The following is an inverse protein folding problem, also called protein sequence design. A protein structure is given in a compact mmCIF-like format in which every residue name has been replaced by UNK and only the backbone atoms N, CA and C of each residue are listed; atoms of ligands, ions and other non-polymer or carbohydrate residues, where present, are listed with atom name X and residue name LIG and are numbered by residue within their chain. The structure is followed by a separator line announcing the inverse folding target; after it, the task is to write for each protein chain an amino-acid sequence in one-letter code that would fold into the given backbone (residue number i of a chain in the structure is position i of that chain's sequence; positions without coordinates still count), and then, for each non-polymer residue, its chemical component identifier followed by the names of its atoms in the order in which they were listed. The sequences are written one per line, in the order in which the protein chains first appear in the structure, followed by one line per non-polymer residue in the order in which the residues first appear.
data_IF_239841891047
#
_entry.id   IF_239841891047
#
_cell.length_a   1.000
_cell.length_b   1.000
_cell.length_c   1.000
_cell.angle_alpha   90.00
_cell.angle_beta   90.00
_cell.angle_gamma   90.00
#
_symmetry.space_group_name_H-M   'P 1'
#
loop_
_entity.id
_entity.type
_entity.pdbx_description
1 polymer ?
#
# COMPACT_ATOMS: atom_id res chain seq x y z
N UNK A 1 -12.92 75.28 36.20
CA UNK A 1 -12.14 74.51 35.58
C UNK A 1 -13.19 72.72 35.91
N UNK A 2 -13.63 72.85 34.78
CA UNK A 2 -14.37 72.06 34.42
C UNK A 2 -14.00 71.22 32.97
N UNK A 3 -13.63 69.86 33.05
CA UNK A 3 -12.80 69.26 31.65
C UNK A 3 -14.30 68.35 31.42
N UNK A 4 -14.14 68.32 30.12
CA UNK A 4 -15.28 67.97 28.75
C UNK A 4 -14.88 66.86 28.52
N UNK A 5 -16.00 65.62 29.04
CA UNK A 5 -15.84 64.27 28.66
C UNK A 5 -16.09 64.17 26.84
N UNK A 6 -14.97 63.62 26.26
CA UNK A 6 -15.04 62.99 25.07
C UNK A 6 -15.30 61.40 24.77
N UNK A 7 -16.77 61.70 23.93
CA UNK A 7 -17.02 60.37 23.70
C UNK A 7 -16.28 59.90 22.55
N UNK A 8 -14.94 59.02 22.34
CA UNK A 8 -14.84 58.04 20.77
C UNK A 8 -15.81 57.31 20.17
N UNK A 9 -16.52 57.75 19.39
CA UNK A 9 -16.81 57.22 18.26
C UNK A 9 -15.83 56.26 17.15
N UNK A 10 -16.45 55.00 16.94
CA UNK A 10 -15.51 54.36 15.49
C UNK A 10 -16.42 53.61 14.60
N UNK A 11 -16.61 54.68 13.51
CA UNK A 11 -17.54 54.07 12.08
C UNK A 11 -16.73 53.12 11.17
N UNK A 12 -17.23 52.13 11.45
CA UNK A 12 -17.26 51.20 10.61
C UNK A 12 -17.70 51.00 9.32
N UNK A 13 -17.17 51.37 7.94
CA UNK A 13 -17.89 51.58 6.85
C UNK A 13 -17.85 49.88 5.83
N UNK A 14 -19.20 49.61 5.99
CA UNK A 14 -19.45 48.04 5.40
C UNK A 14 -20.07 48.52 3.69
N UNK A 15 -18.81 47.56 2.51
CA UNK A 15 -19.47 48.22 1.45
C UNK A 15 -20.92 47.40 1.14
N UNK A 16 -21.10 47.40 0.54
CA UNK A 16 -22.63 46.70 -0.18
C UNK A 16 -22.28 45.56 -0.55
N UNK A 17 -22.97 44.08 0.02
CA UNK A 17 -25.07 44.09 0.26
C UNK A 17 -25.51 43.49 0.93
N UNK A 18 -24.63 43.55 2.29
CA UNK A 18 -25.41 43.37 3.80
C UNK A 18 -26.34 44.29 4.33
N UNK A 19 -26.65 44.99 3.88
CA UNK A 19 -27.35 46.64 4.88
C UNK A 19 -29.20 46.13 4.87
N UNK A 20 -29.34 45.26 4.22
CA UNK A 20 -30.77 44.82 4.17
C UNK A 20 -31.69 43.84 5.24
N UNK A 21 -30.49 43.34 5.99
CA UNK A 21 -31.02 42.35 7.26
C UNK A 21 -30.87 43.11 9.01
N UNK A 22 -30.56 44.16 9.40
CA UNK A 22 -30.46 44.18 10.41
C UNK A 22 -32.44 45.28 10.91
N UNK A 23 -32.71 45.17 11.94
CA UNK A 23 -33.70 45.80 12.44
C UNK A 23 -33.00 47.00 13.56
N UNK A 24 -33.69 48.47 13.13
CA UNK A 24 -33.28 49.45 14.06
C UNK A 24 -33.45 49.00 15.36
N UNK A 25 -32.56 48.72 16.45
CA UNK A 25 -32.58 49.02 17.77
C UNK A 25 -31.85 49.14 18.53
N UNK A 26 -31.32 50.92 19.00
CA UNK A 26 -30.54 50.74 20.12
C UNK A 26 -30.60 50.35 21.33
N UNK A 27 -29.44 49.64 21.54
CA UNK A 27 -29.26 49.03 22.67
C UNK A 27 -28.84 49.72 23.78
N UNK A 28 -28.97 49.88 25.07
CA UNK A 28 -28.24 50.12 25.96
C UNK A 28 -27.45 49.36 26.90
N UNK A 29 -26.27 49.52 27.04
CA UNK A 29 -25.44 48.95 27.51
C UNK A 29 -25.20 49.12 29.08
N UNK A 30 -25.82 47.78 29.29
CA UNK A 30 -26.07 47.65 31.31
C UNK A 30 -24.47 47.69 31.51
N UNK A 31 -24.15 48.48 32.78
CA UNK A 31 -22.92 47.64 33.79
C UNK A 31 -23.06 47.01 34.19
N UNK A 32 -21.85 46.13 34.10
CA UNK A 32 -22.30 44.80 34.63
C UNK A 32 -21.07 45.12 36.33
N UNK A 33 -22.10 43.99 37.51
CA UNK A 33 -21.53 44.19 38.41
C UNK A 33 -20.21 43.35 38.74
N UNK A 34 -19.76 42.97 40.15
CA UNK A 34 -18.45 43.24 39.96
C UNK A 34 -17.80 41.65 40.43
N UNK A 35 -16.60 40.94 39.36
CA UNK A 35 -15.63 39.74 39.22
C UNK A 35 -15.52 38.95 40.30
N UNK A 36 -16.21 39.01 41.46
CA UNK A 36 -15.79 38.24 43.03
C UNK A 36 -16.02 37.07 43.40
N UNK A 37 -17.79 36.71 42.75
CA UNK A 37 -18.13 35.62 42.41
C UNK A 37 -18.20 34.58 41.45
N UNK A 38 -17.69 34.91 40.40
CA UNK A 38 -17.25 34.44 39.62
C UNK A 38 -16.14 33.27 39.67
N UNK A 39 -15.02 34.49 40.32
CA UNK A 39 -13.51 33.71 40.72
C UNK A 39 -14.13 32.08 41.70
N UNK A 40 -14.69 32.90 42.49
CA UNK A 40 -14.70 31.75 43.93
C UNK A 40 -15.60 30.29 42.91
N UNK A 41 -16.40 30.45 42.33
CA UNK A 41 -16.92 29.54 41.16
C UNK A 41 -16.28 28.77 40.76
N UNK A 42 -15.03 29.53 39.94
CA UNK A 42 -14.09 28.56 39.00
C UNK A 42 -13.43 27.96 40.25
N UNK A 43 -12.62 28.64 41.62
CA UNK A 43 -12.00 27.67 42.12
C UNK A 43 -12.65 26.69 42.80
N UNK A 44 -13.79 26.78 43.07
CA UNK A 44 -14.61 26.03 43.66
C UNK A 44 -14.62 24.24 42.44
N UNK A 45 -14.77 24.90 40.94
CA UNK A 45 -15.26 23.63 40.22
C UNK A 45 -13.83 23.33 39.97
N UNK A 46 -12.65 23.68 39.90
CA UNK A 46 -11.30 23.13 39.80
C UNK A 46 -10.83 22.32 40.78
N UNK A 47 -11.24 22.64 42.46
CA UNK A 47 -11.44 21.79 44.07
C UNK A 47 -12.44 20.18 43.55
N UNK A 48 -13.21 20.47 43.17
CA UNK A 48 -13.76 19.49 42.77
C UNK A 48 -13.73 18.57 41.69
N UNK A 49 -12.94 19.07 40.21
CA UNK A 49 -12.58 18.05 39.44
C UNK A 49 -11.39 17.76 40.20
N UNK A 50 -10.13 18.02 40.79
CA UNK A 50 -9.16 17.54 41.23
C UNK A 50 -9.67 16.44 42.27
N UNK A 51 -10.50 16.83 42.97
CA UNK A 51 -10.84 15.64 44.21
C UNK A 51 -11.35 15.25 43.49
N UNK A 52 -12.17 14.76 41.92
CA UNK A 52 -12.62 13.58 41.49
C UNK A 52 -11.91 12.71 40.67
N UNK A 53 -10.88 13.50 39.95
CA UNK A 53 -9.21 12.95 39.62
C UNK A 53 -8.82 11.80 41.01
N UNK A 54 -8.28 12.28 41.95
CA UNK A 54 -7.77 11.68 42.44
C UNK A 54 -8.72 10.32 43.48
N UNK A 55 -10.35 10.53 43.84
CA UNK A 55 -11.15 9.64 44.30
C UNK A 55 -10.92 8.76 43.19
N UNK A 56 -11.09 8.60 41.92
CA UNK A 56 -11.23 7.80 40.34
C UNK A 56 -9.96 7.62 40.58
N UNK A 57 -8.81 7.88 40.81
CA UNK A 57 -7.67 7.44 40.86
C UNK A 57 -7.30 6.30 41.69
N UNK A 58 -7.83 6.46 43.25
CA UNK A 58 -7.89 5.92 44.07
C UNK A 58 -9.20 4.35 43.85
N UNK A 59 -10.14 4.74 43.56
CA UNK A 59 -10.74 3.49 43.61
C UNK A 59 -11.17 3.21 41.86
N UNK A 60 -10.25 3.11 40.96
CA UNK A 60 -10.57 2.36 40.23
C UNK A 60 -9.17 1.24 39.43
N UNK A 61 -9.26 0.35 39.69
CA UNK A 61 -8.28 -1.38 39.63
C UNK A 61 -7.74 -0.98 38.33
N UNK A 62 -6.48 -1.46 38.38
CA UNK A 62 -5.52 -1.30 37.59
C UNK A 62 -5.84 -1.78 35.74
N UNK A 63 -7.57 -2.46 35.71
CA UNK A 63 -7.71 -2.58 34.69
C UNK A 63 -8.33 -1.87 33.49
N UNK A 64 -9.01 -1.17 34.21
CA UNK A 64 -10.17 -0.18 32.92
C UNK A 64 -9.79 1.13 32.94
N UNK A 65 -8.97 1.73 32.78
CA UNK A 65 -8.08 2.94 32.18
C UNK A 65 -8.19 3.19 30.92
N UNK A 66 -8.25 3.99 30.22
CA UNK A 66 -8.20 3.81 28.39
C UNK A 66 -6.98 4.70 27.98
N UNK A 67 -5.83 5.15 28.72
CA UNK A 67 -5.00 5.90 28.42
C UNK A 67 -3.49 5.39 28.99
N UNK A 68 -2.22 5.24 27.67
CA UNK A 68 -1.33 4.39 28.14
C UNK A 68 -1.06 3.26 28.48
N UNK A 69 -1.07 1.79 27.80
CA UNK A 69 -0.89 0.64 27.72
C UNK A 69 -0.64 -0.01 26.26
N UNK A 70 0.08 0.41 25.51
CA UNK A 70 0.02 0.05 23.60
C UNK A 70 1.41 -0.83 23.89
N UNK A 71 2.37 -0.94 24.90
CA UNK A 71 3.79 -1.89 24.65
C UNK A 71 3.54 -2.96 25.15
N UNK A 72 1.97 -3.69 25.70
CA UNK A 72 2.66 -4.78 26.46
C UNK A 72 1.91 -5.50 25.81
N UNK A 73 1.13 -5.46 24.27
CA UNK A 73 0.37 -6.39 24.31
C UNK A 73 1.15 -7.20 22.86
N UNK A 74 2.37 -6.74 22.60
CA UNK A 74 2.85 -7.76 21.44
C UNK A 74 3.92 -8.74 22.10
N UNK A 75 4.08 -8.95 23.23
CA UNK A 75 4.79 -10.27 23.92
C UNK A 75 3.78 -11.05 24.14
N UNK A 76 2.75 -10.95 25.26
CA UNK A 76 1.51 -11.48 25.11
C UNK A 76 1.00 -12.31 23.98
N UNK A 77 1.03 -12.01 23.43
CA UNK A 77 0.11 -12.10 22.07
C UNK A 77 0.88 -13.21 21.05
N UNK A 78 2.21 -13.29 21.04
CA UNK A 78 3.05 -13.68 20.17
C UNK A 78 3.10 -15.50 20.97
N UNK A 79 3.45 -15.16 22.29
CA UNK A 79 3.82 -16.45 23.23
C UNK A 79 2.09 -17.52 23.21
N UNK A 80 1.26 -16.62 23.24
CA UNK A 80 -0.20 -17.50 23.37
C UNK A 80 -0.78 -18.23 22.04
N UNK A 81 -0.06 -17.73 20.56
CA UNK A 81 -0.51 -17.99 19.45
C UNK A 81 0.99 -19.29 19.06
N UNK A 82 1.91 -18.96 20.09
CA UNK A 82 2.88 -20.51 19.78
C UNK A 82 1.70 -22.10 20.07
N UNK A 83 0.74 -22.27 20.63
CA UNK A 83 0.35 -23.07 21.39
C UNK A 83 -0.88 -23.73 20.59
N UNK A 84 -1.33 -23.16 19.31
CA UNK A 84 -2.62 -23.22 19.21
C UNK A 84 -2.75 -23.51 17.72
N UNK A 85 -2.51 -24.44 16.80
CA UNK A 85 -2.22 -24.89 15.29
C UNK A 85 -3.94 -25.10 15.30
N UNK A 86 -4.51 -23.55 14.30
CA UNK A 86 -6.21 -23.94 14.20
C UNK A 86 -7.69 -22.80 14.60
N UNK A 87 -6.48 -21.88 15.24
CA UNK A 87 -8.12 -20.48 15.57
C UNK A 87 -7.86 -19.63 14.61
N UNK A 88 -8.55 -19.42 13.62
CA UNK A 88 -8.70 -17.75 12.78
C UNK A 88 -8.11 -16.90 13.20
N UNK A 89 -6.92 -16.17 12.67
CA UNK A 89 -6.60 -14.90 12.77
C UNK A 89 -7.83 -13.91 13.50
N UNK A 90 -7.21 -13.28 14.70
CA UNK A 90 -8.71 -12.16 15.37
C UNK A 90 -8.55 -10.81 14.40
N UNK A 91 -10.12 -10.56 14.33
CA UNK A 91 -10.14 -9.22 12.95
C UNK A 91 -9.60 -7.76 13.57
N UNK A 92 -8.26 -8.32 14.05
CA UNK A 92 -7.84 -6.90 14.61
C UNK A 92 -6.73 -6.85 13.45
N UNK A 93 -7.19 -5.72 12.12
CA UNK A 93 -7.11 -4.87 11.33
C UNK A 93 -7.92 -5.23 10.23
N UNK A 94 -9.19 -4.03 10.37
CA UNK A 94 -9.76 -4.60 9.00
C UNK A 94 -9.47 -3.99 8.25
N UNK A 95 -9.35 -4.93 7.10
CA UNK A 95 -8.45 -4.86 6.22
C UNK A 95 -8.87 -3.44 4.93
N UNK A 96 -7.85 -2.43 4.87
CA UNK A 96 -8.56 -1.45 4.69
C UNK A 96 -8.70 -1.28 2.61
N UNK A 97 -9.72 -2.08 2.26
CA UNK A 97 -9.39 -2.88 0.92
C UNK A 97 -10.78 -3.91 0.59
N UNK A 98 -11.57 -4.04 -0.44
CA UNK A 98 -12.44 -5.15 -0.43
C UNK A 98 -11.73 -6.55 -0.95
N UNK A 99 -12.55 -7.92 -0.31
CA UNK A 99 -11.84 -9.03 -0.67
C UNK A 99 -12.27 -9.45 -1.91
N UNK A 100 -11.62 -10.28 -2.21
CA UNK A 100 -11.94 -10.83 -3.41
C UNK A 100 -13.08 -11.90 -3.66
N UNK A 101 -13.45 -12.14 -2.79
CA UNK A 101 -15.12 -12.85 -2.73
C UNK A 101 -16.14 -11.74 -2.84
N UNK A 102 -15.93 -10.71 -1.55
CA UNK A 102 -16.83 -9.61 -1.79
C UNK A 102 -16.74 -8.57 -3.51
N UNK A 103 -15.29 -8.86 -4.46
CA UNK A 103 -15.41 -8.42 -5.80
C UNK A 103 -16.28 -9.66 -6.66
N UNK A 104 -16.18 -11.04 -6.28
CA UNK A 104 -17.17 -12.23 -7.20
C UNK A 104 -18.69 -12.04 -6.99
N UNK A 105 -19.06 -11.58 -6.05
CA UNK A 105 -20.84 -11.04 -5.70
C UNK A 105 -21.29 -10.37 -7.27
N UNK A 106 -22.40 -10.77 -7.12
CA UNK A 106 -22.80 -10.27 -8.71
C UNK A 106 -23.38 -8.39 -8.60
N UNK A 107 -23.31 -8.17 -7.25
CA UNK A 107 -23.67 -6.78 -7.14
C UNK A 107 -22.75 -5.72 -7.17
N UNK A 108 -21.27 -6.60 -7.16
CA UNK A 108 -20.34 -5.84 -6.78
C UNK A 108 -19.22 -5.45 -8.50
N UNK A 109 -19.27 -4.39 -8.66
CA UNK A 109 -18.79 -4.00 -9.89
C UNK A 109 -17.49 -2.69 -9.21
N UNK A 110 -16.25 -2.89 -10.27
CA UNK A 110 -15.30 -1.85 -10.03
C UNK A 110 -15.89 -0.18 -11.09
N UNK A 111 -16.34 0.16 -10.20
CA UNK A 111 -16.74 1.32 -10.62
C UNK A 111 -15.98 2.98 -10.94
N UNK A 112 -15.71 3.10 -12.06
CA UNK A 112 -14.38 4.05 -12.69
C UNK A 112 -14.97 5.43 -11.88
N UNK A 113 -16.57 5.64 -12.21
CA UNK A 113 -17.41 6.78 -12.26
C UNK A 113 -17.55 7.47 -10.63
N UNK A 114 -17.50 6.49 -9.92
CA UNK A 114 -17.72 6.25 -8.02
C UNK A 114 -16.15 6.75 -7.51
N UNK A 115 -15.93 6.15 -6.54
CA UNK A 115 -14.83 7.18 -5.69
C UNK A 115 -14.09 5.41 -5.40
N UNK A 116 -14.16 4.51 -6.18
CA UNK A 116 -13.17 3.37 -5.87
C UNK A 116 -11.57 3.24 -6.88
N UNK A 117 -10.71 2.74 -6.44
CA UNK A 117 -9.40 3.32 -6.28
C UNK A 117 -8.50 1.81 -6.90
N UNK A 118 -8.28 1.36 -7.15
CA UNK A 118 -7.28 0.49 -7.77
C UNK A 118 -5.60 0.33 -7.20
N UNK A 119 -4.80 -0.42 -6.52
CA UNK A 119 -3.59 0.19 -5.57
C UNK A 119 -2.99 -0.88 -6.41
N UNK A 120 -1.85 -0.85 -7.07
CA UNK A 120 -0.54 -1.66 -7.37
C UNK A 120 -0.04 -2.13 -6.49
N UNK A 121 0.17 -3.12 -5.54
CA UNK A 121 1.57 -3.50 -4.88
C UNK A 121 2.75 -3.96 -5.75
N UNK A 122 3.62 -3.38 -5.99
CA UNK A 122 4.50 -3.80 -6.95
C UNK A 122 5.86 -4.53 -5.85
N UNK A 123 6.05 -5.81 -6.09
CA UNK A 123 7.01 -6.41 -5.48
C UNK A 123 8.13 -6.08 -6.78
N UNK A 124 9.12 -6.75 -6.17
CA UNK A 124 10.65 -6.42 -7.15
C UNK A 124 10.82 -7.62 -7.90
N UNK A 125 11.22 -7.14 -9.08
CA UNK A 125 10.87 -8.45 -10.30
C UNK A 125 10.28 -9.08 -10.94
N UNK A 126 8.83 -9.20 -10.10
CA UNK A 126 7.63 -9.90 -10.38
C UNK A 126 7.20 -9.43 -12.06
N UNK A 127 7.46 -8.76 -12.78
CA UNK A 127 7.37 -8.62 -14.30
C UNK A 127 6.30 -7.03 -13.90
N UNK A 128 5.97 -6.45 -12.57
CA UNK A 128 5.89 -5.41 -12.02
C UNK A 128 6.15 -4.37 -12.98
N UNK A 129 7.11 -4.07 -14.11
CA UNK A 129 7.63 -2.86 -14.69
C UNK A 129 6.72 -2.86 -15.83
N UNK A 130 6.32 -4.07 -16.38
CA UNK A 130 5.39 -4.13 -17.43
C UNK A 130 3.85 -4.44 -17.30
N UNK A 131 3.13 -5.20 -16.37
CA UNK A 131 1.91 -4.86 -15.91
C UNK A 131 1.53 -3.31 -15.58
N UNK A 132 2.68 -2.73 -14.81
CA UNK A 132 2.12 -1.14 -14.73
C UNK A 132 2.39 -0.35 -15.97
N UNK A 133 2.69 -0.81 -17.17
CA UNK A 133 2.86 -0.60 -18.54
C UNK A 133 1.43 -0.55 -18.68
N UNK A 134 1.21 -1.62 -18.96
CA UNK A 134 -0.17 -2.07 -19.11
C UNK A 134 -1.38 -0.98 -18.32
N UNK A 135 -1.26 -1.22 -17.16
CA UNK A 135 -2.42 -0.19 -16.52
C UNK A 135 -2.84 0.88 -16.87
N UNK A 136 -1.42 1.67 -16.88
CA UNK A 136 -1.64 3.01 -17.10
C UNK A 136 -1.75 3.29 -18.84
N UNK A 137 -1.58 2.47 -19.94
CA UNK A 137 -1.42 2.77 -21.71
C UNK A 137 -2.49 1.25 -22.43
N UNK A 138 -2.67 0.31 -21.72
CA UNK A 138 -3.46 -0.35 -22.67
C UNK A 138 -4.80 -0.60 -22.10
N UNK A 139 -5.13 -0.27 -21.11
CA UNK A 139 -6.66 -0.39 -20.59
C UNK A 139 -7.56 0.55 -21.35
N UNK A 140 -8.61 -0.39 -22.29
CA UNK A 140 -9.81 0.24 -22.77
C UNK A 140 -10.16 1.64 -21.70
N UNK A 141 -10.50 2.88 -21.79
CA UNK A 141 -10.96 3.41 -20.68
C UNK A 141 -11.66 4.70 -21.80
N UNK A 142 -12.70 5.10 -20.71
CA UNK A 142 -13.61 6.14 -21.69
C UNK A 142 -12.83 7.66 -21.38
N UNK A 143 -11.76 8.12 -20.68
CA UNK A 143 -10.92 8.48 -20.34
C UNK A 143 -9.35 7.59 -20.14
N UNK A 144 -8.62 7.65 -21.07
CA UNK A 144 -6.97 7.38 -21.05
C UNK A 144 -6.36 8.01 -19.95
N UNK A 145 -5.29 7.42 -19.72
CA UNK A 145 -4.20 7.98 -18.67
C UNK A 145 -3.79 8.89 -19.67
N UNK A 146 -3.01 9.98 -19.30
CA UNK A 146 -2.52 11.29 -19.91
C UNK A 146 -0.89 11.14 -19.62
N UNK A 147 -0.21 10.01 -20.38
CA UNK A 147 1.23 9.97 -19.98
C UNK A 147 2.44 10.88 -20.45
N UNK A 148 2.98 11.45 -19.30
CA UNK A 148 4.10 12.83 -19.71
C UNK A 148 5.21 11.58 -20.33
N UNK A 149 6.05 11.59 -21.55
CA UNK A 149 7.47 11.13 -21.72
C UNK A 149 8.38 11.64 -20.84
N UNK A 150 8.70 12.81 -20.58
CA UNK A 150 9.68 13.29 -19.52
C UNK A 150 9.32 13.25 -17.83
N UNK A 151 8.79 12.40 -17.75
CA UNK A 151 8.34 12.18 -16.15
C UNK A 151 8.05 10.45 -15.36
N UNK A 152 8.42 9.47 -16.84
CA UNK A 152 7.94 8.57 -16.27
C UNK A 152 6.52 8.01 -15.27
N UNK A 153 5.09 8.80 -15.73
CA UNK A 153 4.13 9.49 -14.74
C UNK A 153 3.17 9.66 -15.46
N UNK A 154 2.26 9.07 -15.76
CA UNK A 154 0.94 9.38 -16.08
C UNK A 154 -0.18 10.03 -15.12
N UNK A 155 -1.31 10.59 -15.66
CA UNK A 155 -2.41 11.10 -14.62
C UNK A 155 -3.54 10.77 -15.19
N UNK A 156 -3.61 9.29 -14.23
CA UNK A 156 -5.03 8.10 -14.31
C UNK A 156 -6.41 8.87 -13.73
N UNK A 157 -6.93 9.87 -14.20
CA UNK A 157 -8.30 10.67 -13.97
C UNK A 157 -9.32 9.85 -13.88
N UNK A 158 -10.34 10.26 -12.71
CA UNK A 158 -11.70 9.32 -13.44
C UNK A 158 -12.67 10.16 -14.61
N UNK A 159 -13.20 9.51 -15.34
CA UNK A 159 -13.51 10.01 -16.24
C UNK A 159 -14.53 11.51 -16.43
N UNK A 160 -15.30 11.98 -15.05
CA UNK A 160 -15.81 13.32 -15.13
C UNK A 160 -15.10 14.15 -14.10
N UNK A 161 -14.31 13.54 -13.44
CA UNK A 161 -13.42 14.25 -12.22
C UNK A 161 -11.98 14.56 -12.45
N UNK A 162 -11.17 14.97 -11.69
CA UNK A 162 -9.86 15.10 -12.02
C UNK A 162 -9.10 14.49 -10.20
N UNK A 163 -10.05 13.64 -10.21
CA UNK A 163 -9.96 12.25 -8.83
C UNK A 163 -8.90 11.00 -9.65
N UNK A 164 -8.03 10.47 -8.78
CA UNK A 164 -7.12 9.04 -8.84
C UNK A 164 -7.78 8.26 -8.34
N UNK A 165 -8.32 7.22 -9.81
CA UNK A 165 -8.50 5.80 -9.78
C UNK A 165 -7.43 4.93 -9.73
N UNK A 166 -6.12 5.09 -10.07
CA UNK A 166 -5.00 4.15 -10.05
C UNK A 166 -3.95 4.54 -8.91
N UNK A 167 -3.39 3.82 -7.76
CA UNK A 167 -2.61 4.31 -7.00
C UNK A 167 -1.45 3.10 -7.65
N UNK A 168 -0.29 3.82 -8.11
CA UNK A 168 0.83 2.74 -9.08
C UNK A 168 2.10 3.68 -8.75
N UNK A 169 3.43 3.36 -9.06
CA UNK A 169 4.08 3.58 -9.90
C UNK A 169 4.30 4.29 -10.56
N UNK A 170 3.83 4.72 -12.04
CA UNK A 170 3.40 5.12 -12.59
C UNK A 170 2.18 5.99 -13.08
N UNK A 171 1.16 6.53 -11.91
CA UNK A 171 0.03 6.88 -11.92
C UNK A 171 0.57 8.25 -10.78
N UNK A 172 0.53 7.44 -9.18
CA UNK A 172 0.44 8.59 -8.12
C UNK A 172 1.96 8.16 -7.66
N UNK A 173 3.08 7.71 -8.65
CA UNK A 173 4.50 7.66 -7.84
C UNK A 173 5.01 6.63 -6.67
N UNK A 174 5.76 6.55 -6.70
CA UNK A 174 6.32 6.15 -4.56
C UNK A 174 5.48 7.00 -3.53
N UNK A 175 4.74 7.42 -3.62
CA UNK A 175 4.38 8.03 -2.63
C UNK A 175 3.75 7.70 -1.29
N UNK A 176 3.96 6.38 -1.19
CA UNK A 176 4.11 5.62 0.11
C UNK A 176 5.44 4.90 0.36
N UNK A 177 6.15 5.08 -0.30
CA UNK A 177 7.60 4.78 -0.23
C UNK A 177 8.06 3.69 -1.76
N UNK A 178 9.31 3.71 -1.82
CA UNK A 178 9.76 2.79 -3.15
C UNK A 178 9.32 1.53 -2.84
N UNK A 179 8.59 0.97 -3.47
CA UNK A 179 8.04 -0.17 -3.63
C UNK A 179 7.75 -0.72 -2.14
N UNK A 180 6.68 0.09 -1.82
CA UNK A 180 5.93 0.15 -0.54
C UNK A 180 5.10 -1.51 -0.73
N UNK A 181 5.35 -1.84 0.72
CA UNK A 181 4.69 -3.51 0.94
C UNK A 181 3.37 -3.43 1.18
N UNK A 182 2.93 -4.19 1.49
CA UNK A 182 1.38 -4.35 2.19
C UNK A 182 0.67 -3.19 3.31
N UNK A 183 2.19 -3.86 4.39
CA UNK A 183 1.62 -3.08 5.52
C UNK A 183 1.59 -1.13 5.38
N UNK A 184 3.01 -0.94 4.31
CA UNK A 184 3.05 0.33 4.52
C UNK A 184 1.99 0.80 3.25
N UNK A 185 1.53 0.27 2.36
CA UNK A 185 0.29 0.80 1.64
C UNK A 185 -0.71 0.97 2.01
N UNK A 186 -0.89 -0.12 2.97
CA UNK A 186 -2.44 -0.33 3.38
C UNK A 186 -2.69 1.23 5.28
N UNK A 187 -1.74 1.22 5.36
CA UNK A 187 -1.72 2.69 6.15
C UNK A 187 -1.31 3.90 6.08
N UNK A 188 -1.06 4.16 4.54
CA UNK A 188 -0.60 5.16 3.95
C UNK A 188 -1.78 5.46 2.69
N UNK A 189 -2.22 4.56 1.96
CA UNK A 189 -2.88 5.41 0.21
C UNK A 189 -4.13 6.29 0.86
N UNK A 190 -4.43 6.13 1.53
CA UNK A 190 -6.11 6.68 1.56
C UNK A 190 -5.48 8.26 2.39
N UNK A 191 -4.68 8.30 3.10
CA UNK A 191 -4.03 9.97 3.29
C UNK A 191 -3.51 10.43 2.41
N UNK A 192 -2.90 9.48 1.76
CA UNK A 192 -1.94 10.46 0.65
C UNK A 192 -3.29 10.96 -0.81
N UNK A 193 -4.33 10.10 -1.05
CA UNK A 193 -5.44 10.78 -1.96
C UNK A 193 -6.46 12.04 -1.15
N UNK A 194 -6.65 11.45 0.33
CA UNK A 194 -6.92 12.83 0.62
C UNK A 194 -6.53 14.41 0.38
N UNK A 195 -5.32 14.02 0.80
CA UNK A 195 -3.92 15.22 0.66
C UNK A 195 -4.20 15.43 -0.58
N UNK A 196 -4.14 14.67 -1.91
CA UNK A 196 -3.78 15.20 -3.22
C UNK A 196 -5.03 15.89 -3.45
N UNK A 197 -6.09 15.34 -3.36
CA UNK A 197 -7.53 15.66 -3.68
C UNK A 197 -8.30 16.47 -2.93
N UNK A 198 -7.82 16.89 -1.82
CA UNK A 198 -8.07 18.08 -0.56
C UNK A 198 -9.59 18.03 0.13
N UNK A 199 -9.76 16.98 -0.09
CA UNK A 199 -11.37 16.43 0.67
C UNK A 199 -10.98 15.13 1.02
N UNK A 200 -11.42 14.56 2.34
CA UNK A 200 -11.47 12.94 2.77
C UNK A 200 -12.97 12.68 1.85
N UNK A 201 -12.52 11.67 0.95
CA UNK A 201 -13.59 11.13 0.41
C UNK A 201 -13.52 9.33 0.91
N UNK A 202 -14.85 8.84 1.16
CA UNK A 202 -15.01 7.27 1.02
C UNK A 202 -14.58 6.42 -0.03
N UNK A 203 -13.51 5.99 0.09
CA UNK A 203 -13.22 5.06 -1.08
C UNK A 203 -12.72 3.89 -0.64
N UNK A 204 -13.39 2.72 -1.78
CA UNK A 204 -13.43 1.08 -1.83
C UNK A 204 -11.96 1.37 -2.56
N UNK A 205 -10.99 0.61 -1.80
CA UNK A 205 -9.39 0.19 -2.26
C UNK A 205 -9.61 -1.73 -2.90
N UNK A 206 -8.96 -1.05 -4.25
CA UNK A 206 -8.62 -2.89 -4.43
C UNK A 206 -7.45 -2.88 -4.77
N UNK A 207 -6.52 -4.02 -3.76
CA UNK A 207 -5.50 -3.83 -4.12
C UNK A 207 -5.10 -5.26 -4.67
N UNK A 208 -4.15 -4.97 -5.69
CA UNK A 208 -3.80 -5.84 -6.61
C UNK A 208 -2.02 -5.90 -6.52
N UNK A 209 -1.56 -7.38 -6.99
CA UNK A 209 0.05 -7.34 -7.18
C UNK A 209 0.26 -8.72 -8.00
N UNK A 210 1.70 -8.25 -8.38
CA UNK A 210 2.05 -9.82 -9.47
C UNK A 210 3.14 -10.49 -8.82
N UNK A 211 2.75 -12.06 -8.73
CA UNK A 211 4.05 -12.91 -8.27
C UNK A 211 5.15 -13.75 -9.41
N UNK A 212 5.96 -14.14 -9.16
CA UNK A 212 6.73 -15.30 -9.68
C UNK A 212 7.50 -16.04 -9.07
N UNK A 213 7.61 -17.46 -10.02
CA UNK A 213 8.19 -18.28 -9.29
C UNK A 213 9.50 -17.73 -8.37
N UNK A 214 9.58 -18.20 -6.96
CA UNK A 214 10.68 -17.82 -6.40
C UNK A 214 12.26 -17.66 -6.84
N UNK A 215 12.80 -19.01 -7.19
CA UNK A 215 14.08 -18.82 -7.37
C UNK A 215 14.21 -17.94 -9.02
N UNK A 216 13.77 -17.84 -9.75
CA UNK A 216 13.43 -17.23 -10.75
C UNK A 216 13.77 -15.61 -10.40
N UNK A 217 12.42 -15.12 -9.54
CA UNK A 217 12.53 -13.91 -8.78
C UNK A 217 14.18 -13.74 -8.33
N UNK A 218 14.12 -14.28 -7.43
CA UNK A 218 15.29 -14.28 -6.64
C UNK A 218 16.97 -13.83 -7.39
N UNK A 219 16.80 -14.82 -8.42
CA UNK A 219 17.91 -14.56 -9.83
C UNK A 219 18.00 -13.45 -10.37
N UNK A 220 16.68 -13.38 -10.47
CA UNK A 220 16.42 -12.15 -10.95
C UNK A 220 16.80 -10.56 -10.34
N UNK A 221 16.45 -10.68 -9.22
CA UNK A 221 16.93 -9.61 -8.28
C UNK A 221 18.45 -9.84 -7.73
N UNK A 222 19.25 -10.97 -8.08
CA UNK A 222 20.70 -11.28 -7.85
C UNK A 222 21.26 -9.87 -9.02
N UNK A 223 20.62 -10.77 -10.05
CA UNK A 223 21.27 -9.65 -11.36
C UNK A 223 21.09 -8.77 -11.81
N UNK A 224 20.31 -7.86 -11.07
CA UNK A 224 19.98 -6.68 -10.92
C UNK A 224 20.58 -5.82 -9.82
N UNK A 225 21.33 -6.46 -8.62
CA UNK A 225 21.44 -5.97 -7.96
C UNK A 225 23.52 -5.99 -8.23
N UNK A 226 23.45 -6.93 -8.69
CA UNK A 226 24.89 -7.13 -9.44
C UNK A 226 25.43 -6.52 -10.51
N UNK A 227 23.85 -5.88 -11.23
CA UNK A 227 24.24 -4.24 -12.05
C UNK A 227 24.32 -2.99 -11.04
N UNK A 228 24.01 -2.87 -10.03
CA UNK A 228 23.97 -1.62 -9.08
C UNK A 228 22.65 -1.47 -8.46
N UNK A 229 21.22 -2.24 -8.81
CA UNK A 229 20.30 -1.91 -8.31
C UNK A 229 20.37 -2.21 -6.45
N UNK A 230 19.82 -1.20 -5.58
CA UNK A 230 20.11 -0.70 -3.99
C UNK A 230 18.59 -1.00 -3.61
N UNK A 231 17.84 -0.04 -3.89
CA UNK A 231 16.33 0.15 -3.20
C UNK A 231 16.47 0.77 -1.82
N UNK A 232 17.56 1.21 -1.98
CA UNK A 232 18.49 1.99 -0.17
C UNK A 232 17.50 2.72 -0.35
N UNK A 233 16.07 3.67 -1.03
CA UNK A 233 15.12 4.78 -0.65
C UNK A 233 13.93 4.27 0.00
N UNK A 234 14.16 2.77 0.09
CA UNK A 234 12.64 2.28 0.79
C UNK A 234 12.86 2.00 1.86
N UNK A 235 11.55 2.85 2.39
CA UNK A 235 10.63 3.25 3.67
C UNK A 235 11.34 2.22 5.19
N UNK A 236 10.34 1.15 4.48
CA UNK A 236 10.37 -0.05 5.34
C UNK A 236 9.53 0.43 6.76
N UNK A 237 8.01 1.14 6.44
CA UNK A 237 7.42 1.97 7.31
C UNK A 237 6.37 0.43 7.93
N UNK A 238 6.74 0.66 9.12
CA UNK A 238 6.09 0.16 10.29
C UNK A 238 5.36 0.44 11.35
N UNK A 239 4.24 0.73 11.99
CA UNK A 239 3.92 0.96 12.96
C UNK A 239 4.15 2.37 13.54
N UNK A 240 4.00 3.04 12.31
CA UNK A 240 3.67 4.81 12.39
C UNK A 240 5.67 5.09 12.41
N UNK A 241 6.45 3.78 11.85
CA UNK A 241 8.20 4.43 12.15
C UNK A 241 8.60 3.96 11.11
N UNK A 242 9.71 4.57 10.49
CA UNK A 242 10.97 3.65 9.53
C UNK A 242 11.91 2.93 10.21
N UNK A 243 11.89 1.93 9.61
CA UNK A 243 13.14 0.68 10.12
C UNK A 243 14.34 1.37 10.09
N UNK A 244 15.22 1.28 11.36
CA UNK A 244 16.41 1.63 11.67
C UNK A 244 17.43 1.05 10.79
N UNK A 245 18.83 1.37 10.39
CA UNK A 245 19.80 0.63 10.18
C UNK A 245 20.53 -0.81 10.86
N UNK A 246 19.96 -0.42 11.96
CA UNK A 246 20.44 -1.88 12.68
C UNK A 246 19.09 -2.65 12.99
N UNK A 247 17.95 -2.50 12.62
CA UNK A 247 16.82 -3.80 12.10
C UNK A 247 16.99 -4.10 10.41
N UNK A 248 17.46 -3.07 9.82
CA UNK A 248 17.45 -3.64 8.17
C UNK A 248 18.68 -2.90 7.58
N UNK A 249 19.84 -3.66 8.18
CA UNK A 249 21.36 -3.31 7.53
C UNK A 249 21.80 -3.65 5.91
N UNK A 250 22.42 -2.80 5.34
CA UNK A 250 22.93 -3.04 3.67
C UNK A 250 23.89 -4.15 4.46
N UNK A 251 23.40 -5.07 3.30
CA UNK A 251 24.52 -6.02 2.66
C UNK A 251 25.81 -6.03 2.21
N UNK A 252 26.01 -4.33 1.92
CA UNK A 252 27.38 -4.06 0.99
C UNK A 252 27.58 -2.81 1.93
N UNK A 253 28.79 -2.07 1.46
CA UNK A 253 29.39 -1.09 1.52
C UNK A 253 29.64 0.34 0.60
N UNK A 254 29.80 1.17 1.06
CA UNK A 254 29.77 2.14 -0.03
C UNK A 254 28.05 2.50 -0.62
N UNK A 255 28.00 2.85 -1.87
CA UNK A 255 26.70 3.11 -2.66
C UNK A 255 25.97 2.00 -3.19
N UNK A 256 26.45 0.77 -3.63
CA UNK A 256 25.84 -0.12 -4.01
C UNK A 256 26.39 -1.43 -4.45
N UNK A 257 25.96 -2.80 -4.06
CA UNK A 257 26.11 -3.83 -4.31
C UNK A 257 26.63 -4.34 -5.65
N UNK A 258 27.25 -3.43 -6.67
CA UNK A 258 27.69 -3.70 -7.63
C UNK A 258 29.15 -4.61 -7.72
N UNK A 259 29.12 -5.59 -8.93
CA UNK A 259 29.82 -6.77 -8.97
C UNK A 259 29.17 -7.97 -8.14
N UNK A 260 28.63 -8.21 -6.94
CA UNK A 260 28.54 -9.27 -6.37
C UNK A 260 28.49 -10.37 -6.82
N UNK A 261 28.91 -11.36 -6.40
CA UNK A 261 29.08 -12.84 -6.58
C UNK A 261 27.48 -13.90 -6.22
N UNK A 262 26.98 -14.38 -6.90
CA UNK A 262 26.11 -14.89 -6.33
C UNK A 262 26.53 -15.70 -4.49
N UNK A 263 27.24 -16.34 -4.81
CA UNK A 263 27.99 -16.67 -2.97
C UNK A 263 27.86 -15.58 -1.61
N UNK A 264 28.25 -14.45 -2.37
CA UNK A 264 28.32 -13.45 -1.21
C UNK A 264 26.48 -12.68 -1.05
N UNK A 265 25.72 -12.49 -2.14
CA UNK A 265 24.48 -12.67 -2.32
C UNK A 265 23.64 -13.75 -1.34
N UNK A 266 23.89 -14.75 -1.60
CA UNK A 266 23.37 -15.62 -0.60
C UNK A 266 23.64 -15.58 0.83
N UNK A 267 24.94 -15.21 0.77
CA UNK A 267 25.77 -15.57 2.21
C UNK A 267 25.25 -14.75 3.11
N UNK A 268 24.77 -13.26 2.74
CA UNK A 268 24.23 -12.07 3.50
C UNK A 268 22.88 -12.63 4.20
N UNK A 269 22.59 -12.81 5.77
CA UNK A 269 21.30 -13.15 6.49
C UNK A 269 20.51 -11.85 6.68
N UNK A 270 20.80 -10.64 6.14
CA UNK A 270 20.02 -9.27 5.98
C UNK A 270 19.52 -9.06 4.75
N UNK A 271 20.02 -10.11 3.90
CA UNK A 271 19.77 -9.90 2.32
C UNK A 271 17.67 -10.15 2.09
N UNK A 272 17.31 -9.07 1.96
CA UNK A 272 15.86 -8.83 1.40
C UNK A 272 15.45 -9.36 0.68
N UNK A 273 16.25 -10.15 -0.49
CA UNK A 273 15.90 -10.84 -1.28
C UNK A 273 15.41 -11.90 -0.66
N UNK A 274 15.49 -12.18 -0.19
CA UNK A 274 15.10 -13.92 0.74
C UNK A 274 14.00 -13.39 1.62
N UNK A 275 12.84 -14.38 0.74
CA UNK A 275 11.83 -14.53 1.68
C UNK A 275 10.57 -13.17 1.28
N UNK A 276 11.13 -12.35 -0.06
CA UNK A 276 10.48 -11.76 -0.12
C UNK A 276 9.35 -10.98 -0.36
N UNK A 277 8.60 -11.50 -1.35
CA UNK A 277 7.41 -11.99 -1.48
C UNK A 277 6.17 -12.25 -0.28
N UNK A 278 6.89 -12.99 0.16
CA UNK A 278 5.87 -13.37 1.95
C UNK A 278 6.13 -12.23 2.66
N UNK A 279 7.04 -11.48 2.55
CA UNK A 279 7.27 -10.42 3.70
C UNK A 279 6.75 -9.36 3.16
N UNK A 280 6.75 -9.00 2.10
CA UNK A 280 5.73 -7.76 1.21
C UNK A 280 4.30 -8.04 1.10
N UNK A 281 4.31 -9.14 1.46
CA UNK A 281 2.23 -9.12 1.25
C UNK A 281 1.86 -9.74 2.74
N UNK A 282 2.71 -10.05 3.42
CA UNK A 282 2.18 -10.19 5.41
C UNK A 282 2.10 -8.68 5.85
N UNK A 283 1.53 -8.64 7.09
CA UNK A 283 1.41 -7.76 7.64
C UNK A 283 2.15 -7.74 9.00
N UNK A 284 3.70 -6.91 8.64
CA UNK A 284 4.66 -6.75 9.77
C UNK A 284 4.32 -6.39 11.02
N UNK A 285 3.26 -5.84 10.86
CA UNK A 285 3.08 -5.73 12.75
C UNK A 285 2.88 -6.74 13.54
N UNK A 286 2.69 -7.85 12.89
CA UNK A 286 2.38 -8.83 13.29
C UNK A 286 3.49 -10.17 14.27
N UNK A 287 4.46 -9.37 13.82
CA UNK A 287 5.34 -10.07 13.91
C UNK A 287 6.84 -9.11 14.52
N UNK A 288 6.41 -7.92 15.14
CA UNK A 288 7.03 -6.74 15.68
C UNK A 288 7.78 -6.49 13.90
N UNK A 289 7.19 -5.82 13.05
CA UNK A 289 8.02 -5.27 11.97
C UNK A 289 9.48 -6.02 11.93
N UNK A 290 10.46 -4.60 11.50
CA UNK A 290 11.86 -5.07 10.53
C UNK A 290 12.40 -5.68 11.97
N UNK A 291 12.50 -5.53 12.89
CA UNK A 291 13.07 -6.68 14.31
C UNK A 291 13.12 -8.02 13.93
N UNK A 292 11.56 -9.17 13.58
CA UNK A 292 11.59 -10.07 13.70
C UNK A 292 11.62 -10.72 12.50
N UNK A 293 11.76 -9.77 10.88
CA UNK A 293 11.29 -10.48 10.18
C UNK A 293 13.22 -10.85 9.46
N UNK A 294 14.18 -10.58 9.78
CA UNK A 294 14.90 -10.65 9.13
C UNK A 294 15.86 -11.79 9.58
N UNK A 295 16.77 -11.33 10.39
CA UNK A 295 17.81 -12.16 11.07
C UNK A 295 17.19 -13.18 12.52
N UNK A 296 16.30 -12.44 13.17
CA UNK A 296 16.07 -13.17 14.20
C UNK A 296 14.72 -14.12 13.82
N UNK A 297 14.50 -14.53 12.86
CA UNK A 297 13.53 -15.51 12.66
C UNK A 297 13.42 -16.64 13.23
N UNK A 298 12.05 -17.07 14.10
CA UNK A 298 11.98 -18.27 14.29
C UNK A 298 10.83 -18.46 13.48
N UNK A 299 11.29 -20.29 13.65
CA UNK A 299 9.83 -20.92 12.73
C UNK A 299 8.49 -20.73 13.20
N UNK A 300 8.24 -20.29 14.60
CA UNK A 300 6.92 -19.17 14.63
C UNK A 300 6.59 -18.22 14.16
N UNK A 301 7.51 -17.08 14.03
CA UNK A 301 8.15 -16.26 13.23
C UNK A 301 7.27 -16.35 11.42
N UNK A 302 8.09 -17.33 11.03
CA UNK A 302 8.16 -18.04 9.67
C UNK A 302 6.26 -18.32 9.20
N UNK A 303 5.47 -19.06 10.15
CA UNK A 303 4.59 -19.94 10.23
C UNK A 303 3.42 -18.52 10.27
N UNK A 304 3.83 -17.35 10.97
CA UNK A 304 2.96 -15.85 11.33
C UNK A 304 2.67 -15.35 10.17
N UNK A 305 4.12 -14.94 9.36
CA UNK A 305 4.29 -14.51 8.32
C UNK A 305 3.67 -14.99 6.80
N UNK A 306 3.64 -16.68 6.55
CA UNK A 306 3.34 -17.16 5.62
C UNK A 306 1.78 -17.32 5.83
N UNK A 307 1.11 -17.52 6.87
CA UNK A 307 -0.22 -17.35 7.56
C UNK A 307 -0.84 -15.72 7.19
N UNK A 308 -0.43 -14.57 7.14
CA UNK A 308 -0.82 -13.38 6.98
C UNK A 308 -0.44 -13.36 5.33
N UNK A 309 0.81 -13.84 4.87
CA UNK A 309 0.82 -13.27 3.38
C UNK A 309 -0.25 -14.03 2.51
N UNK A 310 -0.77 -15.25 2.78
CA UNK A 310 -1.69 -15.98 2.31
C UNK A 310 -3.00 -15.07 2.41
N UNK A 311 -3.43 -15.17 3.69
CA UNK A 311 -4.61 -14.34 3.69
C UNK A 311 -4.89 -12.93 2.90
N UNK A 312 -3.94 -12.23 3.16
CA UNK A 312 -3.83 -11.00 2.76
C UNK A 312 -4.16 -10.88 1.24
N UNK A 313 -2.93 -12.12 0.52
CA UNK A 313 -2.86 -12.47 -0.79
C UNK A 313 -4.67 -12.99 -1.39
N UNK A 314 -5.25 -13.81 -0.70
CA UNK A 314 -6.37 -14.16 -0.96
C UNK A 314 -7.27 -13.16 -0.81
N UNK A 315 -7.59 -12.42 -0.05
CA UNK A 315 -7.80 -11.18 0.23
C UNK A 315 -7.94 -10.05 -1.10
N UNK A 316 -6.85 -10.00 -1.94
CA UNK A 316 -6.23 -9.38 -3.00
C UNK A 316 -7.74 -9.60 -3.73
N UNK A 317 -8.22 -8.37 -4.22
CA UNK A 317 -9.25 -8.00 -6.10
C UNK A 317 -8.21 -9.16 -6.57
N UNK A 318 -7.49 -8.97 -7.10
CA UNK A 318 -6.71 -9.81 -7.86
C UNK A 318 -5.24 -9.69 -7.71
N UNK A 319 -4.76 -10.71 -7.99
CA UNK A 319 -2.92 -11.02 -8.36
C UNK A 319 -2.60 -11.94 -9.65
N UNK A 320 -2.23 -11.34 -10.21
CA UNK A 320 -1.19 -12.37 -11.53
C UNK A 320 -0.10 -13.12 -11.20
N UNK A 321 0.77 -14.11 -12.01
CA UNK A 321 1.66 -15.08 -12.18
C UNK A 321 2.18 -14.53 -13.57
N UNK A 322 3.75 -14.22 -13.19
CA UNK A 322 4.39 -13.82 -13.94
C UNK A 322 4.85 -14.77 -15.31
N UNK A 323 4.57 -16.13 -14.90
CA UNK A 323 4.55 -17.40 -15.87
C UNK A 323 3.65 -17.74 -16.42
N UNK A 324 2.21 -17.25 -16.53
CA UNK A 324 0.98 -16.87 -16.88
C UNK A 324 0.14 -15.84 -17.06
N UNK A 325 0.76 -15.16 -18.29
CA UNK A 325 0.49 -13.69 -18.45
C UNK A 325 -1.31 -13.70 -18.93
N UNK A 326 -1.62 -14.91 -20.12
CA UNK A 326 -2.43 -14.72 -20.76
C UNK A 326 -3.22 -15.29 -19.89
N UNK A 327 -3.60 -16.01 -18.77
CA UNK A 327 -4.25 -16.20 -17.80
C UNK A 327 -4.26 -15.10 -16.98
N UNK A 328 -3.30 -14.23 -16.40
CA UNK A 328 -3.58 -13.30 -15.60
C UNK A 328 -4.43 -11.96 -16.24
N UNK A 329 -4.07 -11.93 -18.03
CA UNK A 329 -4.65 -10.98 -18.52
C UNK A 329 -6.27 -11.35 -18.18
N UNK A 330 -6.62 -12.61 -18.53
CA UNK A 330 -8.13 -13.06 -18.59
C UNK A 330 -8.67 -12.73 -16.95
N UNK A 331 -8.31 -13.01 -16.15
CA UNK A 331 -8.77 -13.20 -14.65
C UNK A 331 -8.71 -11.67 -14.22
N UNK A 332 -8.37 -10.75 -14.41
CA UNK A 332 -7.78 -9.18 -14.51
C UNK A 332 -8.94 -8.19 -15.05
N UNK A 333 -9.26 -9.15 -16.57
CA UNK A 333 -10.11 -8.24 -17.06
C UNK A 333 -11.33 -8.93 -16.76
N UNK A 334 -12.08 -9.90 -16.57
CA UNK A 334 -13.58 -10.31 -15.85
C UNK A 334 -13.65 -9.37 -14.39
N UNK A 335 -12.02 -9.64 -13.21
CA UNK A 335 -12.61 -9.68 -12.36
C UNK A 335 -13.36 -7.72 -12.27
N UNK A 336 -12.53 -6.79 -13.24
CA UNK A 336 -12.60 -5.71 -12.84
C UNK A 336 -13.56 -5.09 -14.22
N UNK A 337 -13.55 -5.50 -15.02
CA UNK A 337 -15.14 -5.89 -16.26
C UNK A 337 -14.41 -4.51 -16.75
N UNK A 338 -12.89 -4.73 -16.95
CA UNK A 338 -11.97 -4.06 -17.83
C UNK A 338 -11.10 -4.64 -19.31
N UNK A 339 -11.24 -4.05 -20.40
CA UNK A 339 -10.05 -4.87 -21.42
C UNK A 339 -9.11 -3.83 -21.40
N UNK A 340 -7.84 -5.05 -21.89
CA UNK A 340 -6.80 -4.47 -22.91
C UNK A 340 -7.18 -4.26 -24.56
N UNK A 341 -6.33 -3.48 -24.53
CA UNK A 341 -6.36 -3.17 -26.05
C UNK A 341 -5.11 -3.40 -26.55
N UNK A 342 -4.49 -4.50 -25.67
CA UNK A 342 -3.08 -4.62 -26.07
C UNK A 342 -2.51 -6.26 -25.49
N UNK A 343 -2.75 -7.40 -26.03
CA UNK A 343 -2.68 -8.58 -25.43
C UNK A 343 -0.94 -8.73 -24.41
N UNK A 344 -1.07 -10.08 -23.12
CA UNK A 344 0.24 -9.81 -22.86
C UNK A 344 0.95 -10.91 -23.44
N UNK A 345 1.85 -10.38 -23.54
CA UNK A 345 2.99 -11.62 -24.06
C UNK A 345 3.93 -12.45 -22.99
N UNK A 346 3.72 -13.17 -23.23
CA UNK A 346 4.79 -14.45 -22.34
C UNK A 346 6.33 -14.44 -23.11
N UNK A 347 6.67 -14.00 -21.95
CA UNK A 347 8.29 -14.08 -21.88
C UNK A 347 9.19 -15.05 -21.36
N UNK A 348 9.58 -16.19 -21.73
CA UNK A 348 9.84 -17.24 -21.34
C UNK A 348 11.85 -17.27 -21.09
N UNK A 349 11.94 -16.62 -22.40
CA UNK A 349 13.66 -16.01 -22.62
C UNK A 349 13.99 -15.15 -21.12
N UNK A 350 14.36 -15.59 -20.29
CA UNK A 350 14.40 -14.15 -18.92
C UNK A 350 15.87 -14.93 -18.50
N UNK A 351 16.56 -13.46 -18.00
CA UNK A 351 18.03 -13.45 -17.74
C UNK A 351 18.49 -14.45 -16.65
N UNK A 352 16.92 -14.52 -15.97
CA UNK A 352 16.91 -15.07 -14.92
C UNK A 352 17.23 -17.00 -15.42
N UNK A 353 15.82 -17.31 -16.38
CA UNK A 353 16.34 -18.53 -16.93
C UNK A 353 17.99 -19.22 -17.44
N UNK A 354 18.38 -18.24 -18.00
CA UNK A 354 20.01 -18.35 -18.72
C UNK A 354 21.38 -18.21 -17.33
N UNK A 355 20.71 -17.88 -16.06
CA UNK A 355 20.93 -17.93 -14.94
C UNK A 355 21.13 -19.04 -14.12
N UNK A 356 19.98 -19.76 -14.44
CA UNK A 356 19.50 -20.93 -13.32
C UNK A 356 20.23 -22.46 -14.14
N UNK A 357 20.30 -22.65 -15.30
CA UNK A 357 20.78 -22.83 -16.21
C UNK A 357 22.50 -23.17 -16.37
N UNK A 358 22.95 -22.04 -15.72
CA UNK A 358 24.24 -22.25 -15.32
C UNK A 358 24.83 -22.46 -13.58
N UNK A 359 23.56 -22.81 -12.88
CA UNK A 359 23.95 -23.20 -11.61
C UNK A 359 24.21 -24.95 -11.64
N UNK A 360 24.66 -25.39 -10.50
CA UNK A 360 24.74 -26.56 -9.61
C UNK A 360 23.43 -26.58 -9.23
N UNK A 361 23.31 -28.13 -8.84
CA UNK A 361 21.45 -28.61 -7.89
C UNK A 361 22.30 -28.10 -6.40
N UNK A 362 23.22 -27.75 -6.04
CA UNK A 362 23.43 -27.64 -4.55
C UNK A 362 23.08 -26.40 -4.49
N UNK A 363 23.65 -25.28 -5.69
CA UNK A 363 23.50 -24.07 -5.89
C UNK A 363 21.92 -23.78 -5.54
N UNK A 364 20.93 -24.31 -6.34
CA UNK A 364 19.80 -24.11 -6.96
C UNK A 364 18.51 -24.36 -5.17
N UNK A 365 19.41 -25.63 -4.37
CA UNK A 365 18.77 -26.23 -3.69
C UNK A 365 18.89 -24.75 -2.24
N UNK A 366 20.24 -24.84 -2.05
CA UNK A 366 20.33 -23.42 -1.34
C UNK A 366 19.63 -22.12 -1.46
N UNK A 367 19.53 -21.74 -2.82
CA UNK A 367 18.25 -20.66 -3.15
C UNK A 367 16.87 -21.23 -2.61
N UNK A 368 16.56 -22.28 -2.64
CA UNK A 368 15.28 -22.69 -2.39
C UNK A 368 15.32 -22.36 -1.22
N UNK A 369 16.32 -23.06 0.01
CA UNK A 369 15.81 -22.97 1.52
C UNK A 369 15.94 -21.84 1.87
N UNK A 370 16.69 -20.75 1.40
CA UNK A 370 16.71 -18.92 1.42
C UNK A 370 15.24 -18.59 1.47
N UNK A 371 14.52 -19.17 0.17
CA UNK A 371 13.07 -18.90 0.08
C UNK A 371 12.24 -19.78 0.06
N UNK A 372 12.02 -20.83 1.55
CA UNK A 372 11.13 -21.72 1.48
C UNK A 372 9.80 -21.12 2.00
N UNK A 373 9.97 -20.00 2.35
CA UNK A 373 8.13 -19.05 2.52
C UNK A 373 7.57 -18.66 1.28
N UNK A 374 8.83 -17.98 0.61
CA UNK A 374 8.05 -17.73 -0.90
C UNK A 374 7.81 -19.03 -1.92
N UNK A 375 8.74 -19.89 -1.27
CA UNK A 375 7.82 -21.42 -2.35
C UNK A 375 6.48 -21.72 -1.95
N UNK A 376 6.26 -21.93 -0.29
CA UNK A 376 5.13 -22.27 -0.01
C UNK A 376 4.02 -21.46 -0.59
N UNK A 377 4.28 -19.79 -0.80
CA UNK A 377 3.74 -19.03 -0.71
C UNK A 377 2.75 -18.87 -2.14
N UNK A 378 4.04 -19.16 -3.04
CA UNK A 378 4.03 -19.39 -4.43
C UNK A 378 2.90 -20.89 -5.42
N UNK A 379 3.25 -21.92 -4.28
CA UNK A 379 2.12 -22.84 -4.64
C UNK A 379 1.15 -22.81 -4.21
N UNK A 380 0.45 -22.13 -3.15
CA UNK A 380 -0.41 -21.26 -2.64
C UNK A 380 -1.47 -20.42 -4.06
N UNK A 381 -0.57 -19.75 -4.11
CA UNK A 381 -0.95 -18.44 -4.93
C UNK A 381 -1.15 -19.14 -6.29
N UNK A 382 -0.28 -19.87 -7.08
CA UNK A 382 -0.92 -21.03 -7.99
C UNK A 382 -2.35 -21.53 -8.23
N UNK A 383 -1.90 -22.29 -7.29
CA UNK A 383 -3.24 -23.15 -6.86
C UNK A 383 -5.00 -21.92 -6.69
N UNK A 384 -4.31 -21.41 -5.79
CA UNK A 384 -5.56 -20.24 -5.89
C UNK A 384 -6.16 -19.41 -7.01
N UNK A 385 -4.91 -18.59 -8.39
CA UNK A 385 -5.30 -18.23 -9.46
C UNK A 385 -6.25 -18.98 -10.45
N UNK A 386 -5.40 -20.68 -10.40
CA UNK A 386 -5.83 -21.67 -11.28
C UNK A 386 -7.26 -22.08 -10.96
N UNK A 387 -7.77 -21.25 -9.63
CA UNK A 387 -9.06 -21.93 -8.97
C UNK A 387 -9.88 -20.71 -9.40
N UNK A 388 -9.94 -19.67 -9.17
CA UNK A 388 -10.29 -18.20 -10.04
C UNK A 388 -10.05 -18.17 -11.30
N UNK A 389 -9.58 -18.73 -12.29
CA UNK A 389 -9.57 -18.79 -13.16
C UNK A 389 -11.02 -19.80 -13.80
N UNK A 390 -10.54 -21.09 -13.36
CA UNK A 390 -11.57 -21.85 -13.50
C UNK A 390 -13.25 -21.45 -13.28
N UNK A 391 -13.29 -20.66 -12.04
CA UNK A 391 -14.83 -20.63 -11.26
C UNK A 391 -14.76 -19.15 -12.58
N UNK A 392 -14.19 -18.26 -12.86
CA UNK A 392 -14.45 -17.47 -14.11
C UNK A 392 -15.00 -18.04 -15.22
N UNK A 393 -14.44 -18.70 -16.08
CA UNK A 393 -14.44 -19.43 -16.91
C UNK A 393 -16.09 -20.48 -17.10
N UNK A 394 -16.31 -20.57 -16.05
CA UNK A 394 -17.52 -21.24 -15.83
C UNK A 394 -18.52 -20.48 -15.99
N UNK A 395 -18.91 -19.34 -15.34
CA UNK A 395 -19.30 -18.04 -15.35
C UNK A 395 -20.07 -17.47 -16.92
N UNK A 396 -18.58 -17.36 -17.49
CA UNK A 396 -18.69 -16.79 -18.57
C UNK A 396 -18.84 -17.69 -19.72
N UNK A 397 -20.27 -17.53 -20.13
CA UNK A 397 -20.80 -17.92 -21.09
C UNK A 397 -20.17 -17.54 -22.37
N UNK A 398 -19.75 -16.63 -22.61
CA UNK A 398 -18.47 -16.51 -24.17
C UNK A 398 -17.30 -16.61 -23.82
N UNK A 399 -16.22 -17.20 -23.17
CA UNK A 399 -15.22 -17.87 -22.81
C UNK A 399 -14.20 -18.20 -23.77
N UNK A 400 -14.60 -19.15 -25.04
CA UNK A 400 -14.59 -19.29 -26.08
C UNK A 400 -13.69 -18.42 -26.74
N UNK A 401 -14.79 -17.47 -27.20
CA UNK A 401 -14.30 -16.23 -27.78
C UNK A 401 -13.89 -15.23 -26.76
N UNK A 402 -14.28 -14.64 -26.03
CA UNK A 402 -13.17 -14.07 -25.31
C UNK A 402 -11.82 -14.75 -25.07
N UNK A 403 -11.33 -15.67 -24.46
CA UNK A 403 -10.21 -16.22 -24.25
C UNK A 403 -9.13 -16.25 -25.53
N UNK A 404 -10.07 -15.83 -26.80
CA UNK A 404 -9.27 -16.22 -27.95
C UNK A 404 -8.83 -14.41 -28.85
N UNK A 405 -9.94 -13.43 -28.33
CA UNK A 405 -9.54 -11.82 -28.62
C UNK A 405 -9.40 -11.25 -27.92
N UNK A 406 -8.26 -11.92 -27.04
CA UNK A 406 -7.95 -10.94 -25.83
C UNK A 406 -6.62 -10.04 -26.31
N UNK A 407 -7.14 -8.95 -25.77
CA UNK A 407 -6.26 -7.48 -26.32
C UNK A 407 -6.38 -7.46 -28.04
N UNK A 408 -7.81 -7.72 -28.43
CA UNK A 408 -8.09 -7.33 -29.40
C UNK A 408 -9.65 -6.44 -29.62
N UNK A 409 -9.12 -5.20 -28.92
CA UNK A 409 -10.49 -3.75 -28.60
C UNK A 409 -9.89 -3.64 -29.93
N UNK A 410 -11.19 -3.27 -30.86
CA UNK A 410 -11.04 -2.72 -31.96
C UNK A 410 -11.15 -0.73 -31.84
N UNK A 411 -9.56 -0.62 -31.43
CA UNK A 411 -9.66 1.08 -31.16
C UNK A 411 -8.58 1.84 -32.76
N UNK A 412 -9.39 2.80 -33.21
CA UNK A 412 -8.18 3.27 -34.19
C UNK A 412 -7.21 3.92 -33.68
N UNK A 413 -5.87 3.66 -33.89
CA UNK A 413 -4.87 4.36 -32.94
C UNK A 413 -4.52 4.41 -32.06
N UNK A 414 -4.08 2.73 -31.58
CA UNK A 414 -2.75 2.75 -30.46
C UNK A 414 -1.81 1.99 -31.29
N UNK A 415 -0.51 2.89 -30.98
CA UNK A 415 0.83 2.36 -31.45
C UNK A 415 1.28 1.52 -30.30
N UNK A 416 1.69 0.21 -30.45
CA UNK A 416 2.29 0.01 -29.54
C UNK A 416 3.88 1.18 -29.06
N UNK A 417 3.89 1.47 -28.39
CA UNK A 417 4.79 2.56 -27.79
C UNK A 417 6.09 1.47 -26.90
N UNK A 418 7.18 1.26 -27.59
CA UNK A 418 8.32 0.50 -27.40
C UNK A 418 8.84 1.59 -25.97
N UNK A 419 8.95 1.33 -25.21
CA UNK A 419 10.26 1.69 -24.06
C UNK A 419 11.20 0.99 -23.92
N UNK A 420 11.27 -0.02 -23.87
CA UNK A 420 12.34 -1.24 -23.83
C UNK A 420 13.55 -0.89 -25.10
N UNK A 421 13.38 0.17 -26.01
CA UNK A 421 14.82 0.96 -26.56
C UNK A 421 15.23 1.88 -25.42
N UNK A 422 14.69 1.99 -24.01
CA UNK A 422 15.89 2.51 -23.28
C UNK A 422 15.45 1.81 -21.35
N UNK A 423 16.73 0.64 -21.70
CA UNK A 423 16.48 -0.15 -20.51
C UNK A 423 17.78 0.47 -19.77
N UNK A 424 17.55 1.86 -19.23
CA UNK A 424 17.86 2.33 -17.92
C UNK A 424 17.22 2.73 -16.85
N UNK A 425 17.05 2.05 -15.56
CA UNK A 425 16.44 1.84 -14.11
C UNK A 425 16.96 3.46 -13.65
N UNK A 426 17.49 4.36 -14.13
CA UNK A 426 18.10 5.61 -13.91
C UNK A 426 16.73 5.80 -12.51
N UNK A 427 16.34 5.28 -12.09
CA UNK A 427 15.26 5.77 -11.04
C UNK A 427 16.17 5.77 -9.31
N UNK A 428 17.47 5.78 -9.15
CA UNK A 428 18.34 5.72 -8.77
C UNK A 428 19.26 6.82 -8.38
N UNK A 429 19.08 7.53 -9.63
CA UNK A 429 19.68 9.39 -9.23
C UNK A 429 19.15 10.23 -9.58
N UNK A 430 17.35 10.08 -8.54
CA UNK A 430 16.63 11.23 -8.75
C UNK A 430 16.73 11.52 -6.86
N UNK A 431 17.48 10.84 -6.31
CA UNK A 431 17.19 10.97 -4.73
C UNK A 431 18.73 11.64 -4.60
N UNK A 432 19.50 12.39 -5.76
CA UNK A 432 20.98 12.87 -5.21
C UNK A 432 20.66 14.36 -4.81
N UNK A 433 19.34 14.54 -4.47
CA UNK A 433 19.28 16.36 -4.14
C UNK A 433 17.71 16.87 -4.35
N UNK A 434 17.82 16.91 -2.57
CA UNK A 434 17.13 18.16 -2.30
C UNK A 434 16.95 17.58 -0.27
#
# INVERSE_FOLDING_TARGET
MHSTEMQKSVSVQVDSDFALLLPSGAYEIKKMEPRSKLRRVILFCLLLSLFGMVAFGYFCPDQVCALSARERVSESLALTYAEAPGRPLPDVIAQPGLSYDEVLHDDFRFDLNAHDVMVFLHIQKTGGTSFGKHLVMDLDLKRPCNCQRARKRCHCFRPHSNEIWLFSRYSTGWKCGLHADFTELTACVGGELDRNEGSAVHRRYFYITLLREPVARYLSEYRHVKRGATWKGSRHWCQGRTATGAEVPPCYTGESWHGVTLEEFTSCPWNLANNRQTRMLADLALVGCYNGTLRHRTPDIDRVLLASAKRNLAAMAYFGLTEYQKISQYVFEETFNLRFAVPFTQHNATVSGATLASLSPAQVAHIKKLNSLDLELYEFAKNLMFKRFEALKKRDTDFDFRWRHLGEVTRTGVTEFDWDSNLEDATTERYRGK
#
